data_IF_214990761937
#
_entry.id   IF_214990761937
#
_cell.length_a   1.000
_cell.length_b   1.000
_cell.length_c   1.000
_cell.angle_alpha   90.00
_cell.angle_beta   90.00
_cell.angle_gamma   90.00
#
_symmetry.space_group_name_H-M   'P 1'
#
loop_
_entity.id
_entity.type
_entity.pdbx_description
1 polymer ?
#
# COMPACT_ATOMS: atom_id res chain seq x y z
N UNK A 1 -52.16 61.89 -33.18
CA UNK A 1 -52.28 63.07 -34.73
C UNK A 1 -51.16 63.48 -34.27
N UNK A 2 -50.37 63.68 -35.78
CA UNK A 2 -48.97 64.13 -35.65
C UNK A 2 -48.01 64.15 -34.94
N UNK A 3 -46.93 63.94 -35.33
CA UNK A 3 -45.75 64.03 -36.30
C UNK A 3 -44.76 64.51 -35.75
N UNK A 4 -43.32 63.83 -35.98
CA UNK A 4 -41.77 63.99 -36.40
C UNK A 4 -41.61 65.22 -35.63
N UNK A 5 -39.89 64.82 -35.75
CA UNK A 5 -38.89 65.14 -36.80
C UNK A 5 -37.87 64.44 -36.46
N UNK A 6 -36.73 64.08 -37.74
CA UNK A 6 -35.56 63.62 -37.66
C UNK A 6 -34.58 64.53 -37.51
N UNK A 7 -33.39 64.06 -37.11
CA UNK A 7 -31.71 64.40 -37.61
C UNK A 7 -31.15 65.82 -36.37
N UNK A 8 -29.75 65.38 -36.39
CA UNK A 8 -28.77 65.49 -36.71
C UNK A 8 -27.56 64.35 -36.75
N UNK A 9 -26.91 63.87 -37.72
CA UNK A 9 -25.79 62.98 -37.67
C UNK A 9 -25.30 64.18 -37.43
N UNK A 10 -23.43 63.40 -36.51
CA UNK A 10 -22.20 64.49 -36.55
C UNK A 10 -21.40 63.37 -36.28
N UNK A 11 -20.98 63.11 -37.21
CA UNK A 11 -19.20 61.64 -37.40
C UNK A 11 -18.48 62.30 -36.99
N UNK A 12 -17.50 61.81 -35.69
CA UNK A 12 -16.23 61.94 -35.92
C UNK A 12 -15.58 60.64 -35.62
N UNK A 13 -14.57 60.43 -35.99
CA UNK A 13 -13.42 59.45 -35.98
C UNK A 13 -12.80 58.72 -34.51
N UNK A 14 -12.68 57.32 -34.33
CA UNK A 14 -11.77 57.01 -33.91
C UNK A 14 -10.92 57.33 -32.76
N UNK A 15 -10.88 56.12 -31.60
CA UNK A 15 -8.71 55.83 -31.51
C UNK A 15 -9.18 54.75 -30.79
N UNK A 16 -9.01 53.50 -31.49
CA UNK A 16 -8.39 52.30 -30.83
C UNK A 16 -7.44 52.36 -29.79
N UNK A 17 -7.22 52.29 -28.62
CA UNK A 17 -6.55 51.76 -27.41
C UNK A 17 -6.75 50.47 -26.80
N UNK A 18 -5.83 49.35 -27.40
CA UNK A 18 -5.61 48.23 -26.82
C UNK A 18 -4.84 47.99 -25.33
N UNK A 19 -5.32 48.41 -24.10
CA UNK A 19 -5.20 47.88 -22.81
C UNK A 19 -5.51 46.74 -22.33
N UNK A 20 -5.72 45.82 -22.31
CA UNK A 20 -5.02 44.46 -21.66
C UNK A 20 -5.44 44.47 -20.22
N UNK A 21 -6.13 44.08 -19.84
CA UNK A 21 -6.20 42.83 -18.71
C UNK A 21 -6.49 43.84 -17.11
N UNK A 22 -7.50 43.54 -16.14
CA UNK A 22 -7.25 42.53 -14.79
C UNK A 22 -8.80 42.49 -14.44
N UNK A 23 -9.53 41.37 -15.03
CA UNK A 23 -10.11 41.39 -14.27
C UNK A 23 -9.72 40.45 -12.94
N UNK A 24 -9.76 40.66 -11.32
CA UNK A 24 -9.64 39.98 -10.44
C UNK A 24 -10.92 38.61 -10.37
N UNK A 25 -10.57 37.94 -11.28
CA UNK A 25 -11.41 36.77 -10.66
C UNK A 25 -10.53 35.64 -9.50
N UNK A 26 -10.71 35.55 -8.31
CA UNK A 26 -10.36 34.96 -7.67
C UNK A 26 -11.29 32.95 -8.05
N UNK A 27 -10.13 32.49 -8.60
CA UNK A 27 -10.39 31.54 -8.54
C UNK A 27 -9.84 30.41 -7.93
N UNK A 28 -10.87 29.97 -7.01
CA UNK A 28 -10.52 28.79 -6.05
C UNK A 28 -10.24 27.53 -7.33
N UNK A 29 -9.16 27.23 -7.33
CA UNK A 29 -8.79 25.92 -8.07
C UNK A 29 -9.34 24.71 -6.90
N UNK A 30 -10.45 23.97 -6.74
CA UNK A 30 -10.89 23.30 -6.45
C UNK A 30 -10.99 22.34 -7.39
N UNK A 31 -9.13 21.59 -6.63
CA UNK A 31 -8.96 20.39 -7.24
C UNK A 31 -9.95 19.10 -7.00
N UNK A 32 -10.71 19.07 -8.25
CA UNK A 32 -11.87 17.93 -7.89
C UNK A 32 -10.84 16.83 -8.06
N UNK A 33 -10.42 16.05 -6.72
CA UNK A 33 -10.47 14.80 -7.21
C UNK A 33 -11.48 13.53 -7.63
N UNK A 34 -10.91 13.27 -8.75
CA UNK A 34 -11.62 12.37 -9.72
C UNK A 34 -11.95 10.97 -8.70
N UNK A 35 -12.68 10.53 -8.95
CA UNK A 35 -12.99 9.29 -8.33
C UNK A 35 -12.43 7.95 -8.56
N UNK A 36 -11.12 7.69 -7.80
CA UNK A 36 -10.25 6.36 -8.26
C UNK A 36 -10.94 5.47 -8.52
N UNK A 37 -9.81 4.53 -9.99
CA UNK A 37 -11.19 3.25 -10.20
C UNK A 37 -11.41 2.61 -9.15
N UNK A 38 -12.21 1.39 -9.15
CA UNK A 38 -12.34 0.59 -7.81
C UNK A 38 -10.89 -0.26 -7.88
N UNK A 39 -10.40 -0.56 -9.30
CA UNK A 39 -9.34 -1.47 -9.16
C UNK A 39 -8.36 -0.91 -8.43
N UNK A 40 -8.14 0.53 -8.67
CA UNK A 40 -7.00 1.05 -7.84
C UNK A 40 -7.05 1.15 -6.20
N UNK A 41 -8.25 1.54 -6.01
CA UNK A 41 -8.68 1.40 -4.55
C UNK A 41 -8.95 -0.06 -3.84
N UNK A 42 -8.80 -1.06 -4.46
CA UNK A 42 -8.98 -2.76 -3.97
C UNK A 42 -7.18 -2.99 -3.72
N UNK A 43 -6.51 -2.48 -4.88
CA UNK A 43 -4.85 -2.62 -5.13
C UNK A 43 -3.91 -1.89 -3.79
N UNK A 44 -4.61 -0.65 -3.61
CA UNK A 44 -4.06 -0.10 -2.67
C UNK A 44 -4.26 -0.39 -1.30
N UNK A 45 -5.71 -0.48 -1.28
CA UNK A 45 -6.08 -1.30 0.48
C UNK A 45 -5.42 -2.61 0.54
N UNK A 46 -5.19 -3.47 -0.36
CA UNK A 46 -4.26 -4.84 -0.03
C UNK A 46 -2.89 -4.34 -0.07
N UNK A 47 -2.10 -3.88 -0.59
CA UNK A 47 -0.90 -3.12 -0.26
C UNK A 47 -0.66 -2.75 1.17
N UNK A 48 -1.52 -1.76 1.74
CA UNK A 48 -1.90 -1.48 3.01
C UNK A 48 -1.56 -2.77 3.69
N UNK A 49 -2.57 -3.55 3.76
CA UNK A 49 -2.39 -4.65 4.32
C UNK A 49 -1.06 -5.19 4.13
N UNK A 50 -0.25 -5.35 3.43
CA UNK A 50 0.85 -5.89 3.28
C UNK A 50 1.88 -5.71 4.26
N UNK A 51 1.82 -4.07 3.87
CA UNK A 51 2.77 -3.02 4.74
C UNK A 51 2.52 -3.22 6.01
N UNK A 52 1.38 -2.94 7.03
CA UNK A 52 0.92 -3.07 7.85
C UNK A 52 1.08 -4.05 8.22
N UNK A 53 0.88 -5.32 7.83
CA UNK A 53 0.94 -6.90 8.61
C UNK A 53 2.78 -6.84 9.02
N UNK A 54 3.63 -6.40 7.93
CA UNK A 54 5.23 -6.87 8.00
C UNK A 54 5.69 -5.87 9.11
N UNK A 55 5.33 -4.46 9.23
CA UNK A 55 5.45 -3.46 9.73
C UNK A 55 5.21 -3.53 11.67
N UNK A 56 3.80 -4.82 11.77
CA UNK A 56 3.60 -4.94 13.00
C UNK A 56 4.58 -6.19 13.64
N UNK A 57 4.91 -6.54 12.42
CA UNK A 57 5.68 -7.80 13.12
C UNK A 57 7.17 -7.28 13.72
N UNK A 58 7.76 -6.43 12.71
CA UNK A 58 8.85 -5.57 13.22
C UNK A 58 9.00 -5.02 14.47
N UNK A 59 7.73 -4.12 14.50
CA UNK A 59 7.31 -3.61 15.97
C UNK A 59 7.18 -4.78 16.93
N UNK A 60 7.02 -6.28 16.52
CA UNK A 60 6.91 -7.17 17.90
C UNK A 60 8.33 -7.76 18.06
N UNK A 61 9.50 -7.57 16.79
CA UNK A 61 10.40 -7.81 17.13
C UNK A 61 11.58 -7.04 17.71
N UNK A 62 11.11 -5.55 17.70
CA UNK A 62 11.86 -4.67 18.08
C UNK A 62 11.51 -4.00 19.45
N UNK A 63 10.85 -5.03 20.53
CA UNK A 63 10.94 -4.94 21.74
C UNK A 63 11.48 -4.79 22.75
N UNK A 64 11.65 -4.60 23.33
CA UNK A 64 13.11 -4.72 24.36
C UNK A 64 12.85 -5.68 25.23
N UNK A 65 11.18 -6.02 25.73
CA UNK A 65 10.70 -7.26 26.44
C UNK A 65 9.53 -7.53 26.10
N UNK A 66 8.97 -8.91 26.01
CA UNK A 66 7.81 -9.56 25.71
C UNK A 66 7.62 -9.26 24.03
N UNK A 67 8.17 -9.18 23.66
CA UNK A 67 8.23 -10.23 22.00
C UNK A 67 7.90 -11.76 22.10
N UNK A 68 6.48 -11.62 21.43
CA UNK A 68 5.85 -12.57 21.24
C UNK A 68 6.53 -13.37 20.08
N UNK A 69 6.43 -14.79 20.80
CA UNK A 69 7.12 -15.91 19.36
C UNK A 69 6.60 -16.03 18.50
N UNK A 70 6.79 -16.42 17.31
CA UNK A 70 6.54 -16.30 15.46
C UNK A 70 4.86 -16.95 16.04
N UNK A 71 4.80 -18.18 16.15
CA UNK A 71 3.50 -18.96 16.50
C UNK A 71 2.06 -18.45 17.30
N UNK A 72 2.66 -17.17 18.46
CA UNK A 72 1.60 -16.19 19.12
C UNK A 72 1.58 -15.00 18.51
N UNK A 73 2.12 -14.34 18.14
CA UNK A 73 2.67 -13.40 17.23
C UNK A 73 1.22 -13.44 16.24
N UNK A 74 1.41 -14.62 15.27
CA UNK A 74 0.80 -14.94 14.26
C UNK A 74 -0.55 -15.46 14.06
N UNK A 75 -0.73 -16.37 15.53
CA UNK A 75 -2.27 -16.38 16.31
C UNK A 75 -2.87 -15.37 16.78
N UNK A 76 -2.32 -14.75 17.45
CA UNK A 76 -2.63 -13.33 17.83
C UNK A 76 -3.36 -12.22 16.70
N UNK A 77 -2.68 -11.83 15.44
CA UNK A 77 -2.89 -11.08 14.52
C UNK A 77 -4.16 -11.16 13.70
N UNK A 78 -4.38 -9.92 13.53
CA UNK A 78 -5.52 -10.25 12.82
C UNK A 78 -5.82 -9.35 11.25
N UNK A 79 -4.65 -9.65 10.68
CA UNK A 79 -4.18 -9.02 9.52
C UNK A 79 -3.62 -10.40 8.51
N UNK A 80 -3.91 -11.68 9.40
CA UNK A 80 -3.81 -12.74 8.26
C UNK A 80 -4.75 -13.78 7.94
N UNK A 81 -5.32 -14.75 7.04
CA UNK A 81 -5.71 -15.78 6.75
C UNK A 81 -5.52 -16.63 8.00
N UNK A 82 -6.85 -17.51 8.43
CA UNK A 82 -6.94 -18.57 9.10
C UNK A 82 -5.46 -19.47 8.17
N UNK A 83 -5.93 -20.04 7.23
CA UNK A 83 -4.97 -20.53 6.47
C UNK A 83 -3.18 -20.27 6.53
N UNK A 84 -2.94 -18.85 6.39
CA UNK A 84 -1.24 -18.75 6.93
C UNK A 84 -1.19 -18.76 8.20
N UNK A 85 -2.18 -18.76 9.23
CA UNK A 85 -1.75 -19.24 10.69
C UNK A 85 -2.13 -20.68 10.80
N UNK A 86 -2.36 -21.47 10.00
CA UNK A 86 -2.37 -23.30 10.14
C UNK A 86 -0.79 -23.45 9.54
N UNK A 87 -0.31 -22.86 8.29
CA UNK A 87 0.92 -22.94 7.77
C UNK A 87 1.69 -22.36 8.49
N UNK A 88 1.93 -21.58 9.15
CA UNK A 88 3.12 -21.03 9.98
C UNK A 88 2.97 -22.33 11.14
N UNK A 89 2.18 -22.21 11.97
CA UNK A 89 2.35 -23.17 13.00
C UNK A 89 2.66 -24.42 12.65
N UNK A 90 1.91 -25.03 11.41
CA UNK A 90 2.73 -26.61 10.78
C UNK A 90 4.14 -26.62 10.89
N UNK A 91 4.86 -25.49 10.08
CA UNK A 91 6.12 -25.70 9.43
C UNK A 91 7.14 -25.39 10.94
N UNK A 92 6.33 -24.36 11.96
CA UNK A 92 7.39 -24.58 12.96
C UNK A 92 7.35 -26.06 13.89
N UNK A 93 6.16 -26.83 14.06
CA UNK A 93 6.01 -27.88 14.63
C UNK A 93 6.77 -28.65 13.91
N UNK A 94 6.96 -28.90 12.60
CA UNK A 94 7.62 -29.78 11.65
C UNK A 94 9.18 -29.30 11.59
N UNK A 95 9.52 -28.11 12.05
CA UNK A 95 11.09 -28.01 11.97
C UNK A 95 11.54 -28.35 13.58
N UNK A 96 10.84 -27.89 14.82
CA UNK A 96 10.46 -28.69 15.88
C UNK A 96 10.71 -30.13 16.06
N UNK A 97 9.75 -30.93 14.98
CA UNK A 97 9.82 -32.02 15.13
C UNK A 97 11.62 -32.57 14.44
N UNK A 98 11.78 -32.15 13.46
CA UNK A 98 13.01 -32.51 12.83
C UNK A 98 14.59 -31.82 13.79
N UNK A 99 14.50 -30.96 14.09
CA UNK A 99 15.56 -30.41 15.28
C UNK A 99 15.08 -29.80 16.31
N UNK A 100 15.00 -30.57 17.18
CA UNK A 100 14.31 -29.71 18.51
C UNK A 100 15.12 -28.91 19.45
N UNK A 101 16.44 -28.42 19.09
CA UNK A 101 17.15 -27.68 19.93
C UNK A 101 17.03 -26.43 19.19
N UNK A 102 16.65 -26.39 17.58
CA UNK A 102 17.31 -24.98 16.97
C UNK A 102 15.98 -24.84 16.43
N UNK A 103 15.05 -25.77 15.48
CA UNK A 103 13.86 -25.40 14.85
C UNK A 103 14.24 -24.96 13.57
N UNK A 104 13.63 -23.66 13.31
CA UNK A 104 14.06 -23.08 12.04
C UNK A 104 15.59 -22.20 11.97
N UNK A 105 16.78 -22.31 11.11
CA UNK A 105 17.71 -21.70 11.54
C UNK A 105 17.35 -19.94 11.08
N UNK A 106 16.24 -20.12 10.29
CA UNK A 106 15.67 -18.67 10.04
C UNK A 106 14.00 -17.55 10.53
N UNK A 107 13.76 -16.75 10.53
CA UNK A 107 12.37 -16.38 10.83
C UNK A 107 11.62 -16.66 9.50
N UNK A 108 10.72 -17.35 9.54
CA UNK A 108 9.90 -17.78 8.16
C UNK A 108 8.72 -16.06 7.73
N UNK A 109 8.68 -15.81 8.59
CA UNK A 109 8.43 -14.48 7.73
C UNK A 109 9.08 -13.21 7.24
N UNK A 110 10.21 -13.15 7.44
CA UNK A 110 10.98 -12.65 6.91
C UNK A 110 11.92 -13.00 5.90
N UNK A 111 12.05 -14.72 5.79
CA UNK A 111 12.69 -15.45 4.79
C UNK A 111 14.36 -14.90 4.86
N UNK A 112 15.15 -14.91 6.22
CA UNK A 112 16.42 -13.81 6.62
C UNK A 112 16.40 -14.33 8.50
N UNK A 113 17.86 -14.55 8.80
CA UNK A 113 17.97 -14.41 9.99
C UNK A 113 17.97 -12.98 10.41
N UNK A 114 18.82 -11.78 9.90
CA UNK A 114 18.22 -10.24 9.89
C UNK A 114 16.97 -9.54 9.17
N UNK A 115 16.76 -8.26 9.52
CA UNK A 115 15.35 -7.73 8.68
C UNK A 115 15.62 -6.73 9.03
N UNK A 116 15.33 -5.29 8.43
CA UNK A 116 15.30 -3.91 8.43
C UNK A 116 14.56 -3.48 9.70
N UNK A 117 15.28 -2.56 10.29
CA UNK A 117 14.94 -2.10 11.71
C UNK A 117 13.80 -1.08 11.75
N UNK A 118 14.11 -0.31 10.27
CA UNK A 118 13.21 0.82 10.20
C UNK A 118 11.70 0.56 9.91
N UNK A 119 11.62 -0.75 9.03
CA UNK A 119 10.61 -1.21 8.96
C UNK A 119 10.52 -1.51 7.03
N UNK A 120 9.53 -1.95 6.46
CA UNK A 120 9.06 -1.83 5.40
C UNK A 120 8.22 -0.98 4.48
N UNK A 121 8.34 -0.86 3.10
CA UNK A 121 7.30 0.23 2.68
C UNK A 121 6.56 -0.62 1.25
N UNK A 122 6.24 -0.12 0.86
CA UNK A 122 5.80 -0.66 -0.73
C UNK A 122 6.67 -1.12 -1.73
N UNK A 123 6.95 -1.83 -2.62
CA UNK A 123 7.64 -1.34 -3.83
C UNK A 123 7.00 -1.85 -4.71
N UNK A 124 5.87 -3.32 -4.86
CA UNK A 124 5.43 -3.26 -5.80
C UNK A 124 4.15 -3.82 -6.10
N UNK A 125 3.25 -3.87 -6.37
CA UNK A 125 1.71 -4.87 -6.48
C UNK A 125 1.41 -5.07 -7.51
N UNK A 126 0.99 -6.35 -8.09
CA UNK A 126 0.22 -7.01 -8.92
C UNK A 126 -1.02 -7.60 -8.81
N UNK A 127 -1.51 -6.85 -9.07
CA UNK A 127 -3.08 -6.60 -8.71
C UNK A 127 -3.97 -7.66 -10.11
N UNK A 128 -3.41 -8.12 -10.89
CA UNK A 128 -4.00 -9.95 -11.20
C UNK A 128 -3.39 -11.10 -10.45
N UNK A 129 -2.56 -10.89 -9.54
CA UNK A 129 -2.45 -12.10 -8.80
C UNK A 129 -2.06 -12.20 -7.46
N UNK A 130 -2.83 -10.71 -7.11
CA UNK A 130 -2.80 -10.36 -5.71
C UNK A 130 -0.95 -10.27 -5.14
N UNK A 131 -0.27 -10.13 -5.44
CA UNK A 131 1.12 -10.41 -4.84
C UNK A 131 1.50 -8.83 -4.90
N UNK A 132 2.11 -8.70 -3.41
CA UNK A 132 2.98 -7.55 -2.99
C UNK A 132 4.37 -8.01 -2.60
N UNK A 133 5.38 -6.65 -3.02
CA UNK A 133 6.48 -7.08 -2.40
C UNK A 133 6.68 -5.90 -1.98
N UNK A 134 7.31 -5.81 -0.98
CA UNK A 134 7.81 -4.95 0.32
C UNK A 134 9.22 -4.69 0.31
N UNK A 135 10.04 -3.63 0.52
CA UNK A 135 11.26 -3.39 0.82
C UNK A 135 11.69 -2.68 1.82
N UNK A 136 13.34 -3.18 2.59
CA UNK A 136 13.14 -2.26 3.87
C UNK A 136 13.12 -0.89 3.72
N UNK A 137 13.10 -0.04 4.49
CA UNK A 137 13.37 1.82 4.18
C UNK A 137 14.24 1.47 4.70
N UNK A 138 15.58 1.26 5.33
CA UNK A 138 16.74 1.20 5.95
C UNK A 138 17.59 0.08 4.79
N UNK A 139 17.32 -0.54 4.30
CA UNK A 139 17.64 -2.07 3.29
C UNK A 139 17.03 -2.15 2.48
N UNK A 140 16.84 -1.19 1.18
CA UNK A 140 16.00 -1.34 0.41
C UNK A 140 15.98 -2.56 -0.86
N UNK A 141 17.35 -3.35 -0.74
CA UNK A 141 17.87 -4.69 -1.40
C UNK A 141 16.91 -5.35 -0.91
N UNK A 142 16.46 -6.09 1.17
CA UNK A 142 15.75 -6.47 1.59
C UNK A 142 14.40 -6.90 0.87
N UNK A 143 14.05 -7.30 0.12
CA UNK A 143 12.59 -7.73 -0.68
C UNK A 143 11.91 -8.90 0.33
N UNK A 144 10.45 -8.80 0.40
CA UNK A 144 9.71 -9.86 1.13
C UNK A 144 8.61 -9.93 -0.32
N UNK A 145 8.14 -11.36 -0.62
CA UNK A 145 7.18 -11.27 -1.64
C UNK A 145 5.88 -11.74 -0.36
N UNK A 146 4.42 -11.16 -0.63
CA UNK A 146 3.66 -11.27 0.27
C UNK A 146 2.21 -11.66 -0.74
N UNK A 147 1.62 -12.43 -0.21
CA UNK A 147 0.17 -12.81 -0.87
C UNK A 147 -1.02 -12.41 -0.59
N UNK A 148 -1.95 -11.36 -1.08
CA UNK A 148 -3.19 -11.05 -0.52
C UNK A 148 -4.07 -11.40 -0.78
N UNK A 149 -5.08 -11.99 -0.09
CA UNK A 149 -6.55 -12.18 -0.07
C UNK A 149 -7.88 -11.32 0.41
N UNK A 150 -8.59 -11.14 -0.69
CA UNK A 150 -10.14 -11.22 -0.19
C UNK A 150 -11.24 -11.99 0.61
N UNK A 151 -11.34 -12.07 1.99
CA UNK A 151 -12.05 -12.76 2.57
C UNK A 151 -12.57 -12.38 3.41
N UNK A 152 -14.12 -12.26 2.87
CA UNK A 152 -15.51 -11.78 3.86
C UNK A 152 -15.57 -9.97 3.59
N UNK A 153 -15.06 -9.86 2.53
CA UNK A 153 -14.73 -8.10 2.34
C UNK A 153 -13.67 -7.70 3.12
N UNK A 154 -12.49 -8.71 3.11
CA UNK A 154 -11.56 -8.08 4.11
C UNK A 154 -10.64 -8.73 3.49
N UNK A 155 -9.34 -7.58 2.85
CA UNK A 155 -8.02 -8.10 2.73
C UNK A 155 -7.45 -8.29 3.77
N UNK A 156 -6.83 -9.32 3.59
CA UNK A 156 -5.83 -10.47 4.60
C UNK A 156 -4.64 -11.16 3.92
N UNK A 157 -3.56 -10.79 4.73
CA UNK A 157 -2.45 -11.92 4.90
C UNK A 157 -2.41 -13.05 4.15
N UNK A 158 -2.48 -13.51 3.03
CA UNK A 158 -2.36 -15.56 3.31
C UNK A 158 -1.00 -16.04 3.06
N UNK A 159 -0.11 -14.99 2.67
CA UNK A 159 1.79 -15.81 2.17
C UNK A 159 3.09 -14.42 2.83
N UNK A 160 4.00 -14.87 3.06
CA UNK A 160 4.60 -14.09 3.72
C UNK A 160 5.87 -15.06 3.91
N UNK A 161 6.94 -14.51 3.26
CA UNK A 161 8.55 -15.02 3.64
C UNK A 161 8.54 -16.38 2.93
N UNK A 162 8.54 -17.56 3.79
CA UNK A 162 8.42 -18.87 3.17
C UNK A 162 6.74 -19.27 3.02
N UNK A 163 6.24 -18.98 4.33
CA UNK A 163 5.28 -19.11 4.74
C UNK A 163 3.94 -19.23 3.71
N UNK A 164 3.54 -20.06 3.44
CA UNK A 164 2.44 -20.11 1.66
C UNK A 164 2.55 -19.48 0.95
N UNK A 165 4.19 -19.21 0.38
CA UNK A 165 4.61 -18.74 -0.88
C UNK A 165 5.63 -19.76 -1.82
N UNK A 166 4.64 -19.70 -3.14
CA UNK A 166 5.59 -21.03 -3.46
C UNK A 166 7.02 -20.86 -3.54
N UNK A 167 8.18 -21.21 -3.97
CA UNK A 167 9.53 -21.04 -3.92
C UNK A 167 9.83 -19.73 -5.11
N UNK A 168 9.47 -20.64 -6.44
CA UNK A 168 9.54 -19.70 -7.07
C UNK A 168 8.44 -18.31 -7.57
N UNK A 169 8.25 -17.96 -6.35
CA UNK A 169 7.76 -16.19 -5.98
C UNK A 169 8.64 -15.65 -5.02
N UNK A 170 8.92 -16.54 -4.34
CA UNK A 170 10.24 -15.90 -2.97
C UNK A 170 11.18 -14.94 -3.55
N UNK A 171 11.01 -13.73 -2.94
CA UNK A 171 12.05 -12.74 -3.02
C UNK A 171 13.49 -13.37 -2.85
N UNK A 172 14.48 -13.19 -4.08
CA UNK A 172 15.77 -13.98 -3.59
C UNK A 172 16.47 -12.77 -2.45
N UNK A 173 17.39 -14.11 -1.90
CA UNK A 173 18.63 -13.75 -1.07
C UNK A 173 19.78 -13.56 -2.12
#
# INVERSE_FOLDING_TARGET
MREKEMSKLVVTAALLVLASCKQDAGSQNVTGKQPMPQAALESEQASDKAVAFVNAYVANCNKEKGALRIEEWVSSSKLTTTRFKTEAKKMLAEAYKEDPELGLDADPIFDAQDYPDKGFELDSFDSKTNYAVVKGKDWPDFKLTMKLVLENNKWLVDGCGIINIPPAKRSSR
#
